data_IF_677314424131
#
_entry.id   IF_677314424131
#
_cell.length_a   1.000
_cell.length_b   1.000
_cell.length_c   1.000
_cell.angle_alpha   90.00
_cell.angle_beta   90.00
_cell.angle_gamma   90.00
#
_symmetry.space_group_name_H-M   'P 1'
#
loop_
_entity.id
_entity.type
_entity.pdbx_description
1 polymer ?
#
# COMPACT_ATOMS: atom_id res chain seq x y z
N UNK A 1 -12.17 -34.09 33.56
CA UNK A 1 -12.07 -32.60 32.81
C UNK A 1 -11.73 -33.19 30.92
N UNK A 2 -12.48 -32.24 30.41
CA UNK A 2 -12.63 -32.28 29.01
C UNK A 2 -11.24 -31.41 28.12
N UNK A 3 -10.68 -32.22 27.56
CA UNK A 3 -9.85 -31.31 26.70
C UNK A 3 -10.36 -29.86 26.21
N UNK A 4 -9.67 -28.53 26.39
CA UNK A 4 -10.12 -27.36 25.99
C UNK A 4 -9.38 -27.62 24.25
N UNK A 5 -10.52 -27.87 23.36
CA UNK A 5 -10.03 -27.77 21.87
C UNK A 5 -10.22 -26.17 21.71
N UNK A 6 -8.70 -25.68 21.71
CA UNK A 6 -8.14 -24.38 20.85
C UNK A 6 -9.31 -24.41 19.60
N UNK A 7 -9.93 -22.70 19.71
CA UNK A 7 -11.00 -22.43 18.66
C UNK A 7 -10.25 -22.35 16.88
N UNK A 8 -10.32 -23.53 16.13
CA UNK A 8 -9.82 -23.62 15.15
C UNK A 8 -9.71 -21.76 14.50
N UNK A 9 -8.45 -22.00 14.11
CA UNK A 9 -7.81 -20.69 13.24
C UNK A 9 -8.87 -19.96 12.48
N UNK A 10 -9.55 -18.33 13.19
CA UNK A 10 -10.14 -17.72 12.17
C UNK A 10 -9.53 -17.64 10.95
N UNK A 11 -9.81 -17.85 9.70
CA UNK A 11 -9.61 -17.39 8.39
C UNK A 11 -9.72 -16.16 8.09
N UNK A 12 -8.70 -15.17 8.06
CA UNK A 12 -9.03 -13.73 7.84
C UNK A 12 -9.03 -13.20 6.04
N UNK A 13 -9.82 -12.72 5.91
CA UNK A 13 -10.61 -12.15 4.48
C UNK A 13 -9.73 -10.73 4.78
N UNK A 14 -8.52 -10.77 3.31
CA UNK A 14 -8.39 -9.19 3.25
C UNK A 14 -8.59 -9.37 1.15
N UNK A 15 -9.14 -7.66 1.48
CA UNK A 15 -9.74 -7.53 -0.12
C UNK A 15 -7.91 -6.01 0.32
N UNK A 16 -7.69 -6.36 -0.97
CA UNK A 16 -6.70 -5.59 -2.12
C UNK A 16 -7.09 -4.86 -2.95
N UNK A 17 -7.12 -3.27 -2.95
CA UNK A 17 -7.25 -2.32 -3.94
C UNK A 17 -6.52 -1.45 -4.17
N UNK A 18 -6.48 -0.61 -5.37
CA UNK A 18 -5.46 0.38 -5.64
C UNK A 18 -5.74 1.16 -6.98
N UNK A 19 -5.76 2.17 -7.61
CA UNK A 19 -5.40 3.09 -8.32
C UNK A 19 -7.32 2.98 -9.06
N UNK A 20 -8.15 3.26 -7.76
CA UNK A 20 -9.45 3.32 -8.42
C UNK A 20 -9.71 4.91 -9.36
N UNK A 21 -8.48 6.14 -9.10
CA UNK A 21 -8.82 7.12 -9.58
C UNK A 21 -10.23 7.46 -9.94
N UNK A 22 -11.01 7.81 -8.47
CA UNK A 22 -12.57 8.36 -8.66
C UNK A 22 -13.65 7.18 -9.01
N UNK A 23 -13.15 5.73 -9.64
CA UNK A 23 -14.16 4.65 -9.61
C UNK A 23 -14.45 3.91 -8.83
N UNK A 24 -14.22 4.27 -8.00
CA UNK A 24 -14.59 3.14 -6.47
C UNK A 24 -15.53 2.68 -6.38
N UNK A 25 -16.99 3.61 -7.02
CA UNK A 25 -17.97 3.45 -6.64
C UNK A 25 -18.96 2.27 -7.75
N UNK A 26 -18.03 1.72 -8.50
CA UNK A 26 -18.69 1.14 -9.57
C UNK A 26 -17.42 -0.16 -8.69
N UNK A 27 -16.59 -0.29 -7.82
CA UNK A 27 -16.88 -1.75 -6.66
C UNK A 27 -17.45 -2.58 -6.69
N UNK A 28 -17.25 -3.81 -6.78
CA UNK A 28 -18.33 -4.88 -5.93
C UNK A 28 -17.53 -5.01 -4.53
N UNK A 29 -17.97 -4.42 -3.76
CA UNK A 29 -17.65 -4.82 -1.96
C UNK A 29 -17.60 -5.92 -1.53
N UNK A 30 -16.85 -6.71 -1.56
CA UNK A 30 -16.46 -8.17 -1.01
C UNK A 30 -17.30 -8.24 0.82
N UNK A 31 -17.78 -8.92 1.42
CA UNK A 31 -17.43 -9.46 2.55
C UNK A 31 -15.92 -10.07 3.22
N UNK A 32 -15.66 -8.95 3.46
CA UNK A 32 -13.96 -9.24 4.27
C UNK A 32 -13.57 -8.58 5.63
N UNK A 33 -12.90 -8.77 6.50
CA UNK A 33 -12.18 -8.35 7.02
C UNK A 33 -11.32 -6.64 7.27
N UNK A 34 -10.31 -7.18 6.43
CA UNK A 34 -9.69 -6.26 6.30
C UNK A 34 -9.69 -5.61 5.01
N UNK A 35 -9.75 -4.01 4.20
CA UNK A 35 -9.47 -3.31 3.46
C UNK A 35 -8.12 -2.75 3.08
N UNK A 36 -7.32 -3.15 2.12
CA UNK A 36 -6.22 -2.36 1.85
C UNK A 36 -6.27 -1.77 0.26
N UNK A 37 -6.28 -0.54 0.28
CA UNK A 37 -6.00 0.46 -0.78
C UNK A 37 -4.62 1.14 -0.93
N UNK A 38 -4.04 0.13 -2.25
CA UNK A 38 -2.34 0.82 -2.38
C UNK A 38 -2.24 2.08 -2.84
N UNK A 39 -2.79 2.85 -2.75
CA UNK A 39 -2.70 4.05 -3.68
C UNK A 39 -3.68 4.76 -4.78
N UNK A 40 -3.57 6.15 -5.03
CA UNK A 40 -4.64 6.21 -6.44
C UNK A 40 -5.83 6.32 -6.21
N UNK A 41 -6.15 6.97 -5.17
CA UNK A 41 -7.92 6.96 -4.61
C UNK A 41 -8.26 8.42 -6.24
N UNK A 42 -7.61 9.31 -6.10
CA UNK A 42 -7.63 10.13 -7.22
C UNK A 42 -6.86 10.08 -8.39
N UNK A 43 -7.47 11.32 -9.58
CA UNK A 43 -6.47 11.50 -10.52
C UNK A 43 -5.84 12.71 -10.82
N UNK A 44 -5.98 13.56 -10.67
CA UNK A 44 -5.60 14.93 -10.61
C UNK A 44 -4.63 15.15 -9.85
N UNK A 45 -3.14 16.30 -10.59
CA UNK A 45 -1.97 16.49 -10.40
C UNK A 45 -1.95 17.28 -9.34
N UNK A 46 -2.66 18.55 -9.56
CA UNK A 46 -3.12 19.59 -8.44
C UNK A 46 -3.83 18.94 -7.11
N UNK A 47 -3.13 19.65 -6.06
CA UNK A 47 -3.54 19.03 -4.92
C UNK A 47 -4.98 20.28 -4.52
N UNK A 48 -5.55 21.19 -5.38
CA UNK A 48 -6.31 21.40 -4.71
C UNK A 48 -7.62 21.15 -5.87
N UNK A 49 -7.43 20.58 -6.84
CA UNK A 49 -8.39 19.76 -7.97
C UNK A 49 -8.59 18.07 -7.19
N UNK A 50 -7.29 17.69 -6.25
CA UNK A 50 -7.02 16.74 -6.12
C UNK A 50 -7.97 16.15 -5.04
N UNK A 51 -8.28 17.48 -3.80
CA UNK A 51 -8.71 17.46 -2.70
C UNK A 51 -9.82 16.82 -2.50
N UNK A 52 -10.88 17.30 -3.93
CA UNK A 52 -12.60 16.82 -3.61
C UNK A 52 -12.71 15.68 -4.29
N UNK A 53 -11.82 15.06 -5.15
CA UNK A 53 -11.23 13.47 -5.57
C UNK A 53 -11.47 12.99 -4.23
N UNK A 54 -10.24 13.05 -3.55
CA UNK A 54 -9.64 12.73 -1.92
C UNK A 54 -10.82 12.21 -1.22
N UNK A 55 -12.06 13.51 -1.10
CA UNK A 55 -12.77 13.65 -0.02
C UNK A 55 -13.98 12.23 -0.77
N UNK A 56 -14.39 12.78 -1.56
CA UNK A 56 -15.07 11.38 -2.02
C UNK A 56 -14.74 10.05 -2.58
N UNK A 57 -13.73 9.60 -2.21
CA UNK A 57 -13.19 8.40 -1.99
C UNK A 57 -13.22 8.25 -0.58
N UNK A 58 -12.93 9.13 0.37
CA UNK A 58 -12.76 8.97 1.80
C UNK A 58 -14.08 8.87 2.59
N UNK A 59 -14.83 9.70 2.08
CA UNK A 59 -16.36 9.32 2.57
C UNK A 59 -17.04 8.21 2.14
N UNK A 60 -17.16 7.26 0.59
CA UNK A 60 -17.16 6.01 0.40
C UNK A 60 -16.68 5.25 1.45
N UNK A 61 -15.23 5.18 1.60
CA UNK A 61 -14.18 4.14 1.88
C UNK A 61 -14.06 4.24 3.64
N UNK A 62 -14.39 4.99 4.34
CA UNK A 62 -14.64 5.19 6.00
C UNK A 62 -16.31 4.55 6.25
N UNK A 63 -17.28 4.51 5.24
CA UNK A 63 -18.11 4.11 5.19
C UNK A 63 -18.66 2.11 4.91
N UNK A 64 -17.24 1.88 4.10
CA UNK A 64 -17.57 0.73 4.03
C UNK A 64 -18.05 -0.32 5.58
N UNK A 65 -19.13 -1.53 5.59
CA UNK A 65 -18.68 -2.61 6.52
C UNK A 65 -18.17 -2.65 7.08
N UNK A 66 -16.95 -3.44 6.04
CA UNK A 66 -15.54 -3.78 6.55
C UNK A 66 -14.71 -3.02 8.01
N UNK A 67 -14.48 -4.25 8.49
CA UNK A 67 -13.82 -3.94 10.06
C UNK A 67 -12.85 -2.49 10.11
N UNK A 68 -11.93 -3.12 9.45
CA UNK A 68 -10.56 -2.68 9.18
C UNK A 68 -10.19 -1.56 7.66
N UNK A 69 -9.61 -0.57 7.69
CA UNK A 69 -9.19 -0.16 6.32
C UNK A 69 -7.74 0.36 6.41
N UNK A 70 -6.94 -0.01 5.00
CA UNK A 70 -6.02 0.28 5.76
C UNK A 70 -5.61 1.13 4.54
N UNK A 71 -5.15 2.66 4.35
CA UNK A 71 -4.49 3.42 3.40
C UNK A 71 -3.12 3.23 3.15
N UNK A 72 -2.85 3.12 1.99
CA UNK A 72 -1.47 3.92 1.68
C UNK A 72 -1.96 4.99 0.45
N UNK A 73 -0.97 6.13 0.33
CA UNK A 73 -0.93 7.19 -0.13
C UNK A 73 0.04 6.65 -2.35
N UNK A 74 -1.16 7.21 -2.89
CA UNK A 74 -0.08 6.57 -4.44
C UNK A 74 0.28 8.14 -5.29
N UNK A 75 1.09 7.94 -6.43
CA UNK A 75 2.22 9.21 -6.70
C UNK A 75 0.25 10.19 -7.18
N UNK A 76 -0.66 10.08 -6.99
CA UNK A 76 -1.74 10.98 -7.52
C UNK A 76 -2.27 11.18 -6.58
N UNK A 77 -1.82 10.96 -4.84
CA UNK A 77 -2.42 11.35 -3.58
C UNK A 77 -2.10 13.00 -3.24
N UNK A 78 -1.82 13.43 -4.33
CA UNK A 78 -1.22 15.16 -4.02
C UNK A 78 -2.12 15.83 -3.11
N UNK A 79 -3.10 15.71 -2.76
CA UNK A 79 -3.75 16.61 -1.41
C UNK A 79 -3.70 16.26 -0.28
N UNK A 80 -3.03 14.70 -0.64
CA UNK A 80 -2.04 13.88 1.15
C UNK A 80 -1.00 14.53 1.19
N UNK A 81 -0.45 14.90 0.25
CA UNK A 81 0.83 15.26 0.10
C UNK A 81 1.28 16.59 0.69
N UNK A 82 0.35 17.18 0.29
CA UNK A 82 0.20 18.90 0.39
C UNK A 82 -0.33 19.21 2.08
N UNK A 83 -0.86 18.21 2.65
CA UNK A 83 -1.66 18.11 3.72
C UNK A 83 -2.97 18.83 4.02
N UNK A 84 -3.66 18.71 2.92
CA UNK A 84 -4.96 19.39 2.19
C UNK A 84 -5.90 18.47 2.42
N UNK A 85 -5.77 16.79 3.21
CA UNK A 85 -6.27 16.10 3.14
C UNK A 85 -5.52 14.74 4.76
N UNK A 86 -5.86 14.97 5.68
CA UNK A 86 -4.90 14.27 6.66
C UNK A 86 -6.06 13.30 7.43
N UNK A 87 -4.88 12.51 8.29
CA UNK A 87 -5.44 10.89 8.93
C UNK A 87 -6.33 11.25 9.71
N UNK A 88 -6.20 12.48 10.60
CA UNK A 88 -7.09 13.09 11.44
C UNK A 88 -8.51 13.19 11.16
N UNK A 89 -8.47 13.70 9.14
CA UNK A 89 -10.06 14.02 9.19
C UNK A 89 -10.54 12.87 8.81
N UNK A 90 -10.18 11.93 8.89
CA UNK A 90 -10.49 9.90 8.71
C UNK A 90 -10.18 9.34 9.47
N UNK A 91 -10.65 9.07 11.16
CA UNK A 91 -10.23 8.54 12.25
C UNK A 91 -10.79 7.52 11.60
N UNK A 92 -11.66 6.79 10.84
CA UNK A 92 -11.55 5.07 10.82
C UNK A 92 -11.35 4.65 9.83
N UNK A 93 -9.81 5.14 8.90
CA UNK A 93 -8.91 4.21 8.23
C UNK A 93 -7.65 5.13 8.66
N UNK A 94 -6.78 4.14 8.58
CA UNK A 94 -5.36 3.67 8.87
C UNK A 94 -4.46 4.37 7.82
N UNK A 95 -3.83 5.56 8.17
CA UNK A 95 -2.85 5.65 7.12
C UNK A 95 -1.73 5.33 7.07
N UNK A 96 -1.58 4.68 6.33
CA UNK A 96 0.15 4.11 6.68
C UNK A 96 1.18 4.94 5.37
N UNK A 97 2.01 5.75 6.08
CA UNK A 97 2.82 6.93 5.18
C UNK A 97 4.12 6.53 5.28
N UNK A 98 4.73 5.77 5.00
CA UNK A 98 6.07 5.18 5.50
C UNK A 98 5.72 4.89 7.01
N UNK A 99 5.40 3.82 7.54
CA UNK A 99 4.64 3.75 8.81
C UNK A 99 4.18 2.31 8.97
N UNK A 100 3.72 2.02 9.85
CA UNK A 100 3.09 0.77 10.50
C UNK A 100 1.98 0.53 11.43
N UNK A 101 1.28 -0.40 11.08
CA UNK A 101 -0.02 -1.13 12.18
C UNK A 101 0.45 -2.47 12.84
N UNK A 102 0.02 -2.88 13.55
CA UNK A 102 -0.55 -4.24 14.01
C UNK A 102 -1.88 -4.40 13.90
N UNK A 103 -2.04 -5.70 13.38
CA UNK A 103 -3.76 -6.06 13.19
C UNK A 103 -3.89 -7.78 13.31
N UNK A 104 -4.72 -8.40 14.23
CA UNK A 104 -4.24 -9.38 14.60
C UNK A 104 -3.11 -10.22 14.56
N UNK A 105 -2.08 -9.30 15.49
CA UNK A 105 -0.91 -10.14 15.66
C UNK A 105 0.00 -9.85 14.15
N UNK A 106 -0.35 -9.53 13.28
CA UNK A 106 0.36 -9.53 11.87
C UNK A 106 0.69 -7.94 11.73
N UNK A 107 1.72 -7.51 11.26
CA UNK A 107 2.66 -6.49 11.37
C UNK A 107 3.02 -5.96 9.72
N UNK A 108 1.60 -4.86 9.69
CA UNK A 108 1.59 -4.49 8.16
C UNK A 108 2.42 -2.93 7.73
N UNK A 109 2.93 -2.95 7.22
CA UNK A 109 4.06 -1.37 6.80
C UNK A 109 3.41 -1.41 5.11
N UNK A 110 3.23 0.21 5.43
CA UNK A 110 2.98 1.15 4.14
C UNK A 110 3.77 2.00 3.74
N UNK A 111 3.92 2.34 2.98
CA UNK A 111 5.22 2.90 2.13
C UNK A 111 4.35 3.31 0.87
N UNK A 112 4.37 5.23 0.54
CA UNK A 112 3.80 5.64 -1.20
C UNK A 112 5.12 5.88 -1.82
N UNK A 113 6.44 5.86 -1.04
CA UNK A 113 7.21 5.98 -2.07
C UNK A 113 8.10 5.40 -3.20
N UNK A 114 7.75 5.95 -4.50
CA UNK A 114 8.12 5.27 -5.55
C UNK A 114 9.54 5.88 -6.01
N UNK A 115 9.93 5.29 -7.18
CA UNK A 115 10.95 5.92 -8.47
C UNK A 115 10.60 7.39 -8.59
N UNK A 116 11.09 8.41 -8.77
CA UNK A 116 10.39 9.47 -9.64
C UNK A 116 10.22 9.02 -11.50
N UNK A 117 8.86 9.32 -11.74
CA UNK A 117 8.82 8.67 -12.87
C UNK A 117 7.72 10.69 -13.19
N UNK A 118 8.03 11.26 -13.85
CA UNK A 118 8.00 13.16 -13.84
C UNK A 118 8.25 13.39 -12.31
N UNK A 119 7.22 14.12 -11.98
CA UNK A 119 6.96 15.17 -10.97
C UNK A 119 5.25 15.57 -10.34
N UNK A 120 5.35 13.76 -9.52
CA UNK A 120 4.50 13.81 -8.86
C UNK A 120 4.41 13.52 -7.41
N UNK A 121 3.69 13.07 -6.38
CA UNK A 121 3.58 12.82 -5.02
C UNK A 121 4.34 11.69 -4.88
N UNK A 122 4.60 11.83 -3.74
CA UNK A 122 5.69 10.76 -3.22
C UNK A 122 6.78 10.01 -3.91
N UNK A 123 7.17 10.51 -4.73
CA UNK A 123 8.12 10.65 -5.76
C UNK A 123 9.97 10.69 -5.10
N UNK A 124 10.32 10.01 -5.15
CA UNK A 124 12.12 10.28 -4.62
C UNK A 124 12.85 9.29 -5.73
N UNK A 125 14.28 10.31 -6.19
CA UNK A 125 15.26 9.80 -6.79
C UNK A 125 15.94 8.85 -6.58
N UNK A 126 15.95 7.72 -7.44
CA UNK A 126 16.27 5.82 -7.46
C UNK A 126 17.61 5.99 -6.39
N UNK A 127 18.82 6.93 -6.27
CA UNK A 127 19.45 6.27 -5.47
C UNK A 127 19.08 7.06 -4.15
N UNK A 128 18.29 7.62 -4.02
CA UNK A 128 17.47 7.76 -2.24
C UNK A 128 16.47 6.39 -1.90
N UNK A 129 16.16 6.06 -2.81
CA UNK A 129 15.14 4.87 -1.89
C UNK A 129 15.71 3.95 -1.37
N UNK A 130 17.25 3.68 -1.36
CA UNK A 130 17.88 2.14 -0.83
C UNK A 130 17.98 2.93 0.71
N UNK A 131 18.25 4.09 0.94
CA UNK A 131 17.81 4.64 3.00
C UNK A 131 16.49 4.55 2.81
N UNK A 132 15.43 4.60 2.39
CA UNK A 132 13.49 4.49 3.05
C UNK A 132 13.97 2.86 2.97
N UNK A 133 13.93 1.78 2.10
CA UNK A 133 13.59 0.64 2.62
C UNK A 133 14.74 0.13 3.38
N UNK A 134 15.96 0.52 3.91
CA UNK A 134 16.52 0.30 5.23
C UNK A 134 16.09 0.66 6.10
N UNK A 135 15.29 1.35 6.05
CA UNK A 135 14.16 2.07 7.61
C UNK A 135 13.46 0.72 7.96
N UNK A 136 12.58 0.21 6.96
CA UNK A 136 11.71 -0.69 7.39
C UNK A 136 11.96 -1.98 8.19
N UNK A 137 11.36 -2.70 9.06
CA UNK A 137 12.00 -3.10 10.31
C UNK A 137 11.66 -4.38 9.54
N UNK A 138 12.60 -5.49 9.67
CA UNK A 138 12.97 -6.60 9.06
C UNK A 138 11.71 -7.82 9.14
N UNK A 139 11.40 -7.56 10.86
CA UNK A 139 10.32 -8.43 10.85
C UNK A 139 8.38 -8.11 10.79
N UNK A 140 8.42 -7.10 9.49
CA UNK A 140 7.11 -6.59 8.83
C UNK A 140 6.15 -8.18 8.47
N UNK A 141 5.15 -8.69 8.34
CA UNK A 141 4.48 -9.79 7.74
C UNK A 141 3.97 -8.98 6.43
N UNK A 142 3.53 -8.25 6.09
CA UNK A 142 2.60 -7.33 5.10
C UNK A 142 3.76 -6.11 4.93
N UNK A 143 3.86 -5.48 3.57
CA UNK A 143 4.41 -4.65 2.86
C UNK A 143 3.41 -4.30 2.07
N UNK A 144 3.04 -3.20 2.00
CA UNK A 144 2.47 -2.02 1.26
C UNK A 144 2.85 -1.46 0.46
N UNK A 145 3.25 -1.58 -0.88
CA UNK A 145 3.99 -0.49 -1.71
C UNK A 145 2.79 0.11 -2.63
N UNK A 146 2.79 1.60 -3.06
CA UNK A 146 2.43 1.76 -4.48
C UNK A 146 2.92 1.59 -5.51
N UNK A 147 4.07 1.84 -5.88
CA UNK A 147 4.89 0.90 -6.87
C UNK A 147 5.44 -0.38 -7.06
N UNK A 148 5.65 -1.16 -7.54
CA UNK A 148 5.83 -2.52 -8.44
C UNK A 148 7.20 -2.31 -7.72
N UNK A 149 7.39 -3.56 -7.05
CA UNK A 149 9.35 -4.29 -7.38
C UNK A 149 9.59 -4.40 -8.53
N UNK A 150 10.98 -3.81 -9.09
CA UNK A 150 11.22 -4.19 -10.54
C UNK A 150 11.49 -5.39 -10.65
N UNK A 151 11.15 -5.45 -12.02
CA UNK A 151 10.90 -6.86 -12.53
C UNK A 151 9.39 -7.74 -12.48
N UNK A 152 8.67 -7.20 -11.52
CA UNK A 152 7.14 -7.71 -11.73
C UNK A 152 6.32 -6.60 -11.93
N UNK A 153 5.57 -7.04 -12.78
CA UNK A 153 4.67 -6.08 -13.77
C UNK A 153 4.86 -4.62 -13.34
N UNK A 154 6.07 -4.20 -14.24
CA UNK A 154 6.80 -3.25 -13.62
C UNK A 154 7.04 -2.22 -14.94
N UNK A 155 6.35 -2.78 -15.73
CA UNK A 155 6.39 -2.23 -17.27
C UNK A 155 5.48 -1.34 -17.71
N UNK A 156 5.51 -0.29 -18.06
CA UNK A 156 4.39 0.44 -18.38
C UNK A 156 4.90 1.84 -19.89
N UNK A 157 3.43 2.45 -20.41
CA UNK A 157 3.84 3.44 -21.58
C UNK A 157 3.78 4.59 -21.26
N UNK A 158 5.13 5.08 -21.67
CA UNK A 158 5.54 6.16 -21.24
C UNK A 158 4.73 7.26 -21.84
N UNK A 159 3.95 8.09 -21.56
CA UNK A 159 2.49 9.12 -22.35
C UNK A 159 3.82 10.00 -23.11
N UNK A 160 4.75 10.60 -22.35
CA UNK A 160 5.51 11.77 -23.40
C UNK A 160 6.67 11.11 -24.48
N UNK A 161 7.43 9.55 -24.01
CA UNK A 161 8.11 9.31 -25.10
C UNK A 161 7.56 8.42 -25.72
N UNK A 162 6.60 7.72 -25.57
CA UNK A 162 5.65 6.34 -26.49
C UNK A 162 6.13 5.17 -26.18
N UNK A 163 7.90 5.37 -25.22
CA UNK A 163 8.68 4.27 -25.00
C UNK A 163 7.74 3.05 -23.79
N UNK A 164 8.39 1.80 -23.78
CA UNK A 164 8.31 1.08 -22.79
C UNK A 164 9.15 1.27 -21.60
N UNK A 165 8.61 1.88 -20.60
CA UNK A 165 9.57 2.30 -19.55
C UNK A 165 9.75 1.23 -18.13
N UNK A 166 10.46 1.16 -17.20
CA UNK A 166 10.27 0.24 -16.20
C UNK A 166 10.58 1.01 -15.08
N UNK A 167 8.93 1.47 -14.39
CA UNK A 167 8.79 2.22 -13.43
C UNK A 167 9.51 1.41 -11.74
N UNK A 168 9.49 0.37 -11.88
CA UNK A 168 9.70 -1.00 -10.57
C UNK A 168 10.87 -0.44 -9.61
N UNK A 169 10.38 -0.35 -8.53
CA UNK A 169 11.70 0.27 -7.54
C UNK A 169 13.07 -1.56 -7.79
N UNK A 170 13.73 -1.27 -7.86
CA UNK A 170 15.04 -2.27 -7.33
C UNK A 170 14.91 -2.70 -6.21
N UNK A 171 15.06 -1.87 -4.83
CA UNK A 171 15.03 -1.97 -3.61
C UNK A 171 14.12 -2.48 -2.98
N UNK A 172 12.81 -2.45 -3.66
CA UNK A 172 11.70 -3.52 -3.37
C UNK A 172 12.01 -4.64 -3.56
N UNK A 173 12.50 -4.80 -4.75
CA UNK A 173 12.58 -6.59 -5.18
C UNK A 173 13.76 -7.39 -4.53
N UNK A 174 15.05 -6.46 -4.00
CA UNK A 174 15.92 -6.59 -3.00
C UNK A 174 15.01 -7.63 -1.63
N UNK A 175 14.48 -6.36 -1.50
CA UNK A 175 13.83 -7.00 0.26
C UNK A 175 12.84 -8.43 -0.42
N UNK A 176 12.43 -8.43 -1.25
CA UNK A 176 11.51 -9.65 -1.78
C UNK A 176 12.62 -10.84 -1.67
N UNK A 177 13.47 -10.53 -2.58
CA UNK A 177 14.48 -11.75 -2.44
C UNK A 177 15.33 -12.21 -1.21
N UNK A 178 15.61 -11.30 -0.52
CA UNK A 178 16.24 -11.47 0.89
C UNK A 178 15.56 -12.17 2.10
N UNK A 179 14.19 -11.50 1.72
CA UNK A 179 12.70 -12.54 2.96
C UNK A 179 12.18 -13.39 2.40
N UNK A 180 12.42 -13.95 0.81
CA UNK A 180 12.35 -15.25 0.54
C UNK A 180 13.40 -15.92 0.72
N UNK A 181 14.80 -15.53 1.12
CA UNK A 181 16.06 -16.51 1.28
C UNK A 181 16.03 -17.25 2.80
N UNK A 182 15.36 -15.82 3.79
CA UNK A 182 15.33 -16.03 4.95
C UNK A 182 14.47 -16.89 5.41
N UNK A 183 13.25 -17.13 4.62
CA UNK A 183 12.16 -17.95 4.70
C UNK A 183 12.08 -19.03 4.53
N UNK A 184 13.35 -19.41 3.80
CA UNK A 184 13.42 -20.58 2.89
C UNK A 184 14.77 -21.40 3.64
N UNK A 185 15.65 -20.35 4.29
CA UNK A 185 16.30 -21.08 5.64
C UNK A 185 15.39 -21.07 7.04
N UNK A 186 14.24 -20.44 7.28
CA UNK A 186 14.25 -21.01 8.63
C UNK A 186 13.60 -22.42 8.59
N UNK A 187 12.85 -22.97 7.46
CA UNK A 187 12.02 -24.27 6.92
C UNK A 187 13.42 -25.01 6.87
N UNK A 188 14.60 -24.75 6.68
CA UNK A 188 15.90 -25.82 6.97
C UNK A 188 16.46 -25.91 8.21
N UNK A 189 16.25 -25.16 9.22
CA UNK A 189 16.90 -25.21 10.58
C UNK A 189 15.57 -26.18 11.58
N UNK A 190 14.08 -26.15 10.96
CA UNK A 190 13.10 -26.99 11.94
C UNK A 190 13.35 -28.39 10.14
N UNK A 191 14.03 -29.38 10.86
CA UNK A 191 14.23 -31.07 10.83
C UNK A 191 15.14 -31.42 12.09
#
# INVERSE_FOLDING_TARGET
MRPYCEPAAKNMKIWFISDTHNEHLGLKVPDVDLVIHCGDEATHGNAWMNEPESRRFFDWYSNLDTPTKVFVPGNHSTAIEQGLIRAEDYPAVHFLVHDQMEWNGLKIFGSPYTPRFHDWAYMKKRGKLDLVWQSIPDDIDILITHGPPKGVLDLTHDIESHAIVQVGCAAVHQLRMLRSCRQTQKQRVCR
#
